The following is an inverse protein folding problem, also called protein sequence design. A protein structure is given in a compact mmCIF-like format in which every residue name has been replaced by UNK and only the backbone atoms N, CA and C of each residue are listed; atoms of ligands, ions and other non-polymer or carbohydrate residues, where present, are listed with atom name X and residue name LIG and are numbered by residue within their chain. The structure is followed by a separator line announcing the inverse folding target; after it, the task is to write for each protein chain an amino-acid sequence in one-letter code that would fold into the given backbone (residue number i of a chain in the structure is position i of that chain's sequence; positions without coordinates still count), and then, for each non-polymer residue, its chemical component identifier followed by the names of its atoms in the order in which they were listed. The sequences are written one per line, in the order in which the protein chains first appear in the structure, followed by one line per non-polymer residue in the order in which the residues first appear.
data_IF_992325000028
#
_entry.id   IF_992325000028
#
_cell.length_a   1.000
_cell.length_b   1.000
_cell.length_c   1.000
_cell.angle_alpha   90.00
_cell.angle_beta   90.00
_cell.angle_gamma   90.00
#
_symmetry.space_group_name_H-M   'P 1'
#
loop_
_entity.id
_entity.type
_entity.pdbx_description
1 polymer ?
#
# COMPACT_ATOMS: atom_id res chain seq x y z
N UNK A 1 20.28 -18.43 22.70
CA UNK A 1 20.28 -19.81 22.90
C UNK A 1 18.73 -20.64 22.81
N UNK A 2 17.77 -19.72 23.39
CA UNK A 2 16.61 -20.22 23.40
C UNK A 2 15.51 -20.05 22.34
N UNK A 3 16.06 -19.48 21.15
CA UNK A 3 15.50 -19.44 19.73
C UNK A 3 15.32 -20.69 18.81
N UNK A 4 16.82 -20.77 19.15
CA UNK A 4 17.52 -22.20 18.54
C UNK A 4 16.81 -23.39 18.33
N UNK A 5 16.05 -23.31 19.68
CA UNK A 5 15.69 -24.68 19.47
C UNK A 5 14.11 -25.34 19.54
N UNK A 6 13.66 -24.01 19.30
CA UNK A 6 11.90 -24.18 18.49
C UNK A 6 12.08 -24.21 16.60
N UNK A 7 13.22 -24.05 16.10
CA UNK A 7 13.53 -24.01 14.66
C UNK A 7 13.91 -25.80 14.41
N UNK A 8 13.19 -26.42 15.09
CA UNK A 8 13.40 -27.81 14.95
C UNK A 8 12.97 -28.69 13.72
N UNK A 9 11.97 -27.88 12.79
CA UNK A 9 11.74 -28.72 11.54
C UNK A 9 13.31 -28.49 10.85
N UNK A 10 13.86 -29.34 9.75
CA UNK A 10 15.28 -29.06 9.09
C UNK A 10 14.60 -27.90 8.02
N UNK A 11 14.66 -26.76 8.51
CA UNK A 11 14.73 -25.62 7.04
C UNK A 11 15.30 -25.91 6.17
N UNK A 12 14.87 -26.02 5.05
CA UNK A 12 15.33 -26.51 3.46
C UNK A 12 16.07 -25.13 3.91
N UNK A 13 17.74 -24.92 3.68
CA UNK A 13 18.15 -24.14 3.85
C UNK A 13 18.46 -23.34 2.50
N UNK A 14 17.99 -23.67 1.30
CA UNK A 14 18.02 -23.21 -0.11
C UNK A 14 16.47 -22.54 -0.76
N UNK A 15 16.03 -22.08 0.40
CA UNK A 15 14.53 -21.30 0.31
C UNK A 15 14.08 -20.20 1.06
N UNK A 16 15.49 -20.17 1.57
CA UNK A 16 14.76 -19.02 3.09
C UNK A 16 14.79 -17.48 2.16
N UNK A 17 13.98 -16.53 2.82
CA UNK A 17 13.67 -15.21 1.64
C UNK A 17 13.62 -14.48 2.92
N UNK A 18 15.02 -13.19 2.74
CA UNK A 18 14.60 -12.39 3.84
C UNK A 18 13.36 -11.05 3.18
N UNK A 19 12.50 -10.37 3.53
CA UNK A 19 11.69 -9.64 2.95
C UNK A 19 11.60 -8.65 4.33
N UNK A 20 11.60 -6.96 3.41
CA UNK A 20 11.60 -6.06 3.93
C UNK A 20 10.73 -4.97 3.31
N UNK A 21 10.10 -4.10 3.91
CA UNK A 21 8.85 -2.94 4.00
C UNK A 21 9.60 -1.65 4.91
N UNK A 22 10.45 -0.86 3.45
CA UNK A 22 10.64 0.45 4.20
C UNK A 22 10.14 1.35 3.80
N UNK A 23 9.10 1.95 4.56
CA UNK A 23 8.46 2.99 4.75
C UNK A 23 8.83 4.46 5.05
N UNK A 24 8.60 5.44 5.64
CA UNK A 24 9.15 6.63 5.70
C UNK A 24 9.55 6.77 6.84
N UNK A 25 9.00 6.10 8.21
CA UNK A 25 9.07 6.13 9.45
C UNK A 25 9.41 4.82 10.34
N UNK A 26 8.83 3.69 9.57
CA UNK A 26 9.49 2.83 10.11
C UNK A 26 9.93 1.76 8.78
N UNK A 27 10.61 0.48 9.34
CA UNK A 27 11.15 -0.47 8.64
C UNK A 27 10.77 -2.27 9.06
N UNK A 28 9.75 -2.46 8.34
CA UNK A 28 9.64 -4.27 8.56
C UNK A 28 10.76 -5.22 8.12
N UNK A 29 10.46 -6.21 8.83
CA UNK A 29 11.36 -7.35 8.12
C UNK A 29 11.15 -8.39 9.20
N UNK A 30 11.01 -9.64 7.98
CA UNK A 30 10.66 -10.80 8.37
C UNK A 30 11.54 -11.57 7.70
N UNK A 31 11.52 -12.89 7.81
CA UNK A 31 11.72 -14.23 7.39
C UNK A 31 10.85 -15.17 6.73
N UNK A 32 11.02 -15.86 5.31
CA UNK A 32 9.90 -16.49 5.20
C UNK A 32 10.81 -18.23 4.85
N UNK A 33 10.22 -18.82 5.04
CA UNK A 33 10.58 -20.47 4.25
C UNK A 33 9.34 -20.47 3.11
N UNK A 34 10.49 -20.65 1.93
CA UNK A 34 9.61 -20.75 1.08
C UNK A 34 8.60 -19.08 1.17
N UNK A 35 7.11 -20.13 1.17
CA UNK A 35 5.80 -19.14 1.05
C UNK A 35 5.54 -19.00 2.53
N UNK A 36 6.05 -19.62 3.36
CA UNK A 36 5.35 -19.69 5.00
C UNK A 36 6.37 -18.41 5.70
N UNK A 37 5.61 -17.55 6.03
CA UNK A 37 6.05 -16.38 6.54
C UNK A 37 6.25 -17.21 8.46
N UNK A 38 8.27 -16.94 8.63
CA UNK A 38 8.13 -17.17 10.14
C UNK A 38 8.08 -15.72 10.67
N UNK A 39 7.00 -16.11 12.11
CA UNK A 39 6.17 -15.38 12.55
C UNK A 39 7.39 -14.48 13.93
N UNK A 40 7.95 -15.50 14.55
CA UNK A 40 8.43 -15.00 15.84
C UNK A 40 10.15 -14.12 14.45
N UNK A 41 10.28 -14.16 13.73
CA UNK A 41 10.96 -13.05 12.94
C UNK A 41 10.73 -11.77 12.73
N UNK A 42 9.57 -11.64 12.72
CA UNK A 42 8.69 -10.33 12.29
C UNK A 42 9.10 -8.85 13.37
N UNK A 43 10.23 -8.50 12.50
CA UNK A 43 10.70 -6.70 13.67
C UNK A 43 10.19 -6.20 12.93
N UNK A 44 10.15 -4.88 14.00
CA UNK A 44 9.79 -3.11 13.42
C UNK A 44 10.75 -2.62 13.76
N UNK A 45 11.37 -1.49 12.87
CA UNK A 45 12.17 -0.67 13.31
C UNK A 45 11.99 0.31 13.11
N UNK A 46 12.10 1.60 14.19
CA UNK A 46 11.73 2.86 14.07
C UNK A 46 13.33 3.59 13.32
N UNK A 47 12.72 4.15 11.56
CA UNK A 47 13.99 4.90 11.34
C UNK A 47 14.84 5.79 11.38
N UNK A 48 14.27 6.80 12.13
CA UNK A 48 14.94 7.85 13.10
C UNK A 48 16.09 7.70 13.76
N UNK A 49 16.29 6.15 14.57
CA UNK A 49 17.29 5.60 15.23
C UNK A 49 18.27 5.23 14.47
N UNK A 50 18.44 5.05 12.92
CA UNK A 50 19.29 4.74 12.25
C UNK A 50 19.97 5.19 11.59
N UNK A 51 21.12 5.00 10.74
CA UNK A 51 21.91 6.75 9.28
C UNK A 51 21.46 6.01 8.25
N UNK A 52 21.27 4.61 8.34
CA UNK A 52 20.87 3.66 7.13
C UNK A 52 20.20 2.19 7.10
N UNK A 53 19.72 1.90 5.51
CA UNK A 53 18.83 0.92 6.19
C UNK A 53 20.01 -0.55 5.89
N UNK A 54 21.02 -0.35 5.67
CA UNK A 54 21.93 -1.30 5.88
C UNK A 54 22.27 -1.70 7.26
N UNK A 55 22.45 -0.61 8.30
CA UNK A 55 22.43 -0.72 9.72
C UNK A 55 21.45 -1.60 10.50
N UNK A 56 20.07 -0.99 9.58
CA UNK A 56 18.75 -2.00 10.21
C UNK A 56 19.21 -3.57 9.97
N UNK A 57 19.75 -4.01 9.09
CA UNK A 57 19.78 -5.14 8.29
C UNK A 57 21.17 -6.01 8.94
N UNK A 58 22.37 -5.39 9.24
CA UNK A 58 23.23 -6.41 10.47
C UNK A 58 22.48 -6.34 11.85
N UNK A 59 22.14 -5.38 12.14
CA UNK A 59 21.29 -5.58 13.63
C UNK A 59 20.14 -6.70 13.31
N UNK A 60 19.42 -6.78 12.58
CA UNK A 60 18.25 -7.60 11.96
C UNK A 60 18.59 -9.25 12.01
N UNK A 61 20.19 -9.41 11.03
CA UNK A 61 20.52 -10.59 11.15
C UNK A 61 21.22 -11.43 12.72
N UNK A 62 21.98 -10.14 13.06
CA UNK A 62 22.48 -11.12 14.42
C UNK A 62 21.05 -11.03 15.31
N UNK A 63 20.11 -10.30 15.07
CA UNK A 63 19.35 -10.62 16.74
C UNK A 63 18.50 -11.90 16.30
N UNK A 64 18.27 -12.50 14.88
CA UNK A 64 17.78 -13.23 14.57
C UNK A 64 18.41 -14.40 14.29
N UNK A 65 20.13 -14.37 14.89
CA UNK A 65 21.29 -15.41 14.36
C UNK A 65 21.22 -15.96 13.22
N UNK A 66 21.14 -15.52 12.43
CA UNK A 66 21.02 -15.62 10.38
C UNK A 66 22.35 -15.52 10.00
N UNK A 67 23.17 -16.11 9.61
CA UNK A 67 24.70 -15.40 8.89
C UNK A 67 24.31 -15.59 7.08
N UNK A 68 23.20 -16.05 6.64
CA UNK A 68 22.66 -15.69 5.28
C UNK A 68 21.80 -15.85 5.05
N UNK A 69 20.86 -15.51 3.62
CA UNK A 69 19.74 -15.61 3.06
C UNK A 69 19.93 -16.35 1.67
N UNK A 70 19.10 -16.92 0.95
CA UNK A 70 18.84 -17.53 -0.37
C UNK A 70 18.23 -16.11 -1.37
N UNK A 71 17.73 -15.80 -0.31
CA UNK A 71 16.56 -14.28 -1.07
C UNK A 71 16.29 -13.42 -0.35
N UNK A 72 16.30 -11.88 -0.95
CA UNK A 72 16.38 -11.38 -0.23
C UNK A 72 15.37 -9.93 -0.91
N UNK A 73 13.83 -9.96 -0.87
CA UNK A 73 13.11 -9.13 -1.51
C UNK A 73 12.55 -7.58 -0.68
N UNK A 74 13.41 -6.57 -1.48
CA UNK A 74 13.29 -5.45 -0.09
C UNK A 74 11.61 -3.96 -1.20
N UNK A 75 11.16 -3.82 -0.43
CA UNK A 75 10.05 -2.74 -0.39
C UNK A 75 10.46 -1.61 -0.55
N UNK A 76 10.26 -0.61 -0.94
CA UNK A 76 11.29 0.77 -0.30
C UNK A 76 10.11 1.75 -1.17
N UNK A 77 9.51 2.86 0.12
CA UNK A 77 9.00 3.89 -0.37
C UNK A 77 9.81 4.86 -1.29
N UNK A 78 10.14 5.25 -2.81
CA UNK A 78 10.74 5.73 -3.26
C UNK A 78 11.38 5.17 -4.34
N UNK A 79 11.74 5.72 -5.43
CA UNK A 79 11.97 5.73 -6.97
C UNK A 79 12.71 4.53 -6.80
N UNK A 80 12.85 3.78 -7.54
CA UNK A 80 13.87 2.62 -8.18
C UNK A 80 14.59 3.30 -9.15
N UNK A 81 16.01 3.12 -9.09
CA UNK A 81 16.83 3.20 -10.59
C UNK A 81 17.45 2.18 -11.24
N UNK A 82 17.41 1.29 -11.88
CA UNK A 82 17.83 0.17 -11.64
C UNK A 82 18.45 -0.97 -11.11
N UNK A 83 19.05 -0.87 -9.99
CA UNK A 83 19.14 -1.76 -9.05
C UNK A 83 19.19 -1.17 -7.51
N UNK A 84 18.85 0.52 -7.58
CA UNK A 84 19.23 1.62 -6.73
C UNK A 84 18.25 1.69 -5.98
N UNK A 85 17.79 1.81 -4.66
CA UNK A 85 16.27 2.51 -4.41
C UNK A 85 17.45 3.80 -3.99
N UNK A 86 16.16 4.50 -4.03
CA UNK A 86 16.18 6.08 -3.11
C UNK A 86 15.10 6.43 -2.31
N UNK A 87 15.31 6.77 -0.93
CA UNK A 87 14.20 6.81 0.00
C UNK A 87 13.47 8.17 -0.25
N UNK A 88 12.15 8.42 -0.62
CA UNK A 88 11.54 9.62 -0.55
C UNK A 88 11.75 10.75 0.39
N UNK A 89 11.50 10.25 1.84
CA UNK A 89 11.36 10.58 3.31
C UNK A 89 12.45 10.50 4.06
N UNK A 90 13.41 9.78 3.05
CA UNK A 90 14.95 9.31 4.37
C UNK A 90 15.78 10.07 2.83
N UNK A 91 17.03 10.13 4.11
CA UNK A 91 18.30 10.76 3.14
C UNK A 91 18.67 9.07 2.22
N UNK A 92 18.08 7.92 2.72
CA UNK A 92 18.75 6.81 2.54
C UNK A 92 18.84 6.44 1.24
N UNK A 93 20.13 5.70 0.56
CA UNK A 93 19.87 4.66 -0.59
C UNK A 93 21.04 3.73 -0.78
N UNK A 94 20.25 2.42 -1.04
CA UNK A 94 20.81 1.46 -1.16
C UNK A 94 20.75 0.53 -1.98
N UNK A 95 21.61 -0.59 -2.73
CA UNK A 95 21.13 -0.69 -4.17
C UNK A 95 21.24 -2.81 -3.86
N UNK A 96 20.45 -3.86 -4.76
CA UNK A 96 20.94 -4.80 -4.75
C UNK A 96 22.14 -5.24 -4.17
N UNK A 97 23.70 -4.80 -4.62
CA UNK A 97 24.85 -5.21 -4.13
C UNK A 97 25.04 -4.96 -3.03
N UNK A 98 24.51 -4.13 -2.08
CA UNK A 98 24.66 -3.58 -0.77
C UNK A 98 24.33 -4.68 0.05
N UNK A 99 23.11 -4.84 -0.11
CA UNK A 99 22.02 -5.74 0.59
C UNK A 99 23.08 -7.35 0.26
N UNK A 100 23.16 -7.79 -1.16
CA UNK A 100 23.80 -9.13 -1.49
C UNK A 100 24.91 -8.98 -0.27
N UNK A 101 25.73 -8.17 -0.02
CA UNK A 101 26.70 -7.97 1.00
C UNK A 101 26.58 -8.30 2.17
N UNK A 102 25.54 -7.37 2.88
CA UNK A 102 24.85 -7.82 4.38
C UNK A 102 24.58 -9.11 4.29
N UNK A 103 23.54 -9.63 3.43
CA UNK A 103 22.59 -10.66 3.93
C UNK A 103 23.22 -11.87 3.34
N UNK A 104 24.08 -12.34 2.25
CA UNK A 104 24.77 -13.26 2.03
C UNK A 104 23.83 -13.60 0.70
N UNK A 105 22.94 -13.04 0.48
CA UNK A 105 21.80 -13.28 -0.31
C UNK A 105 22.01 -13.53 -1.86
N UNK A 106 21.83 -14.76 -2.73
CA UNK A 106 22.26 -15.51 -4.07
C UNK A 106 21.42 -14.24 -4.95
N UNK A 107 20.29 -14.24 -4.39
CA UNK A 107 19.09 -13.28 -5.58
C UNK A 107 18.67 -12.18 -4.44
N UNK A 108 19.14 -11.03 -4.83
CA UNK A 108 18.58 -9.38 -4.52
C UNK A 108 17.02 -9.17 -5.44
N UNK A 109 15.95 -8.09 -4.72
CA UNK A 109 15.38 -7.83 -5.27
C UNK A 109 14.37 -6.43 -4.91
N UNK A 110 14.87 -5.37 -5.70
CA UNK A 110 14.33 -4.36 -4.82
C UNK A 110 13.00 -3.70 -5.87
N UNK A 111 11.69 -3.57 -4.67
CA UNK A 111 10.77 -3.33 -5.65
C UNK A 111 10.19 -1.65 -4.71
N UNK A 112 8.62 -1.01 -5.76
CA UNK A 112 8.43 -0.03 -5.06
C UNK A 112 7.43 -0.69 -3.62
N UNK A 113 6.83 -0.13 -3.06
CA UNK A 113 6.02 -0.22 -1.41
C UNK A 113 4.53 -0.79 -2.17
N UNK A 114 4.00 -0.33 -3.17
CA UNK A 114 2.76 -0.46 -4.01
C UNK A 114 2.78 -1.92 -4.47
N UNK A 115 4.11 -2.09 -5.26
CA UNK A 115 4.63 -3.00 -6.11
C UNK A 115 4.41 -4.47 -5.47
N UNK A 116 5.06 -4.03 -3.99
CA UNK A 116 4.96 -5.27 -3.06
C UNK A 116 3.44 -5.28 -2.17
N UNK A 117 3.02 -4.64 -2.07
CA UNK A 117 1.49 -4.69 -1.72
C UNK A 117 0.49 -5.57 -2.74
N UNK A 118 0.47 -5.73 -3.58
CA UNK A 118 0.07 -5.86 -5.35
C UNK A 118 0.72 -7.28 -5.48
N UNK A 119 1.72 -7.75 -5.06
CA UNK A 119 2.26 -8.92 -4.96
C UNK A 119 1.88 -10.09 -4.20
N UNK A 120 1.55 -9.16 -2.99
CA UNK A 120 0.87 -9.64 -1.62
C UNK A 120 -0.34 -10.15 -1.77
N UNK A 121 -1.42 -10.09 -2.56
CA UNK A 121 -2.77 -9.63 -2.73
C UNK A 121 -3.13 -11.60 -2.89
N UNK A 122 -1.77 -11.86 -3.61
CA UNK A 122 -2.41 -13.72 -3.46
C UNK A 122 -1.83 -14.27 -2.30
N UNK A 123 -1.46 -14.13 -0.89
CA UNK A 123 -1.35 -14.77 -0.10
C UNK A 123 -2.29 -14.15 0.64
N UNK A 124 -3.59 -13.49 0.77
CA UNK A 124 -3.92 -12.80 1.45
C UNK A 124 -5.46 -14.27 1.99
N UNK A 125 -5.93 -14.24 2.78
CA UNK A 125 -7.00 -15.16 3.18
C UNK A 125 -8.70 -14.15 3.24
N UNK A 126 -9.28 -14.67 3.70
CA UNK A 126 -10.52 -14.23 4.10
C UNK A 126 -10.66 -13.38 5.34
N UNK A 127 -9.67 -13.45 6.19
CA UNK A 127 -9.76 -12.58 7.17
C UNK A 127 -8.80 -11.86 7.09
N UNK A 128 -8.27 -11.71 6.74
CA UNK A 128 -7.38 -10.40 6.25
C UNK A 128 -7.53 -9.30 5.04
N UNK A 129 -8.96 -9.53 4.70
CA UNK A 129 -9.74 -8.76 3.52
C UNK A 129 -11.41 -8.40 4.28
N UNK A 130 -11.69 -7.23 4.43
CA UNK A 130 -12.73 -7.23 4.48
C UNK A 130 -13.48 -6.05 3.15
N UNK A 131 -14.68 -6.82 3.01
CA UNK A 131 -15.80 -6.25 1.84
C UNK A 131 -16.49 -5.06 2.11
N UNK A 132 -15.66 -4.01 1.52
CA UNK A 132 -15.53 -1.93 1.33
C UNK A 132 -17.41 -2.39 0.35
N UNK A 133 -17.60 -3.06 -0.61
CA UNK A 133 -18.45 -2.75 -1.67
C UNK A 133 -18.39 -4.31 -2.59
N UNK A 134 -19.75 -4.76 -2.12
CA UNK A 134 -20.09 -5.63 -3.80
C UNK A 134 -20.25 -5.35 -4.98
N UNK A 135 -19.58 -5.90 -5.63
CA UNK A 135 -20.24 -6.06 -7.34
C UNK A 135 -20.90 -6.88 -7.71
N UNK A 136 -21.51 -6.21 -9.02
CA UNK A 136 -22.81 -7.05 -9.56
C UNK A 136 -21.75 -8.83 -10.33
N UNK A 137 -20.41 -8.23 -10.66
CA UNK A 137 -19.54 -8.88 -11.51
C UNK A 137 -18.47 -10.15 -9.96
N UNK A 138 -19.38 -11.81 -10.04
CA UNK A 138 -18.26 -12.39 -9.26
C UNK A 138 -17.13 -12.20 -9.25
N UNK A 139 -16.20 -11.60 -8.25
CA UNK A 139 -14.98 -11.17 -8.47
C UNK A 139 -14.07 -13.21 -8.64
N UNK A 140 -13.06 -12.86 -9.66
CA UNK A 140 -12.26 -14.37 -10.01
C UNK A 140 -10.71 -13.72 -9.58
N UNK A 141 -10.29 -14.33 -8.97
CA UNK A 141 -8.88 -14.43 -8.59
C UNK A 141 -7.99 -14.19 -10.01
N UNK A 142 -8.07 -15.17 -10.87
CA UNK A 142 -7.48 -14.95 -11.81
C UNK A 142 -7.71 -13.30 -13.10
N UNK A 143 -8.68 -12.28 -12.63
CA UNK A 143 -9.42 -11.38 -13.19
C UNK A 143 -8.27 -10.41 -12.72
N UNK A 144 -7.82 -9.46 -13.53
CA UNK A 144 -7.31 -8.00 -12.92
C UNK A 144 -7.60 -7.66 -11.86
N UNK A 145 -6.91 -7.36 -11.17
CA UNK A 145 -6.96 -6.50 -9.80
C UNK A 145 -6.61 -5.11 -9.54
N UNK A 146 -6.84 -4.20 -8.83
CA UNK A 146 -5.95 -2.50 -8.56
C UNK A 146 -5.95 -2.88 -7.37
N UNK A 147 -4.92 -2.64 -6.70
CA UNK A 147 -3.90 -2.24 -5.42
C UNK A 147 -4.34 -0.83 -5.43
N UNK A 148 -4.58 0.24 -4.30
CA UNK A 148 -4.35 1.18 -3.88
C UNK A 148 -3.57 1.70 -2.79
N UNK A 149 -3.06 2.24 -2.80
CA UNK A 149 -2.39 2.86 -1.23
C UNK A 149 -2.52 3.60 -0.80
N UNK A 150 -3.43 4.23 0.45
CA UNK A 150 -3.77 5.39 0.40
C UNK A 150 -2.87 5.36 2.62
N UNK A 151 -2.55 5.84 2.46
CA UNK A 151 -1.30 6.49 3.85
C UNK A 151 -0.92 7.64 3.93
N UNK A 152 0.77 7.83 4.07
CA UNK A 152 1.07 9.37 4.24
C UNK A 152 0.87 9.98 2.96
N UNK A 153 1.02 8.94 1.60
CA UNK A 153 0.60 9.12 0.19
C UNK A 153 -0.57 8.75 -0.02
N UNK A 154 -0.52 8.70 -1.72
CA UNK A 154 -1.33 7.82 -2.62
C UNK A 154 -0.75 7.12 -3.71
N UNK A 155 -1.03 6.00 -3.92
CA UNK A 155 -0.82 5.33 -5.49
C UNK A 155 -1.94 4.12 -5.56
N UNK A 156 -1.76 3.94 -6.83
CA UNK A 156 -2.46 2.65 -7.33
C UNK A 156 -1.81 1.54 -8.35
N UNK A 157 -2.10 1.06 -8.57
CA UNK A 157 -1.19 0.13 -9.48
C UNK A 157 -2.32 -1.34 -9.80
N UNK A 158 -2.17 -1.97 -11.16
CA UNK A 158 -3.03 -3.03 -11.49
C UNK A 158 -2.27 -4.07 -11.05
N UNK A 159 -3.07 -4.91 -10.58
CA UNK A 159 -2.22 -6.71 -10.55
C UNK A 159 -2.87 -7.36 -11.62
N UNK A 160 -2.03 -7.69 -12.49
CA UNK A 160 -2.09 -8.53 -13.39
C UNK A 160 -1.93 -10.33 -13.86
N UNK A 161 -2.36 -11.03 -14.12
CA UNK A 161 -2.25 -12.54 -13.64
C UNK A 161 -1.78 -13.17 -15.32
N UNK A 162 -0.79 -13.44 -15.47
CA UNK A 162 0.07 -14.00 -16.84
C UNK A 162 0.64 -15.28 -16.69
N UNK A 163 -0.32 -16.11 -16.87
CA UNK A 163 0.07 -17.42 -17.04
C UNK A 163 -0.13 -17.96 -15.21
N UNK A 164 1.47 -18.62 -14.76
CA UNK A 164 1.16 -18.77 -13.52
C UNK A 164 1.82 -17.38 -12.57
N UNK A 165 2.62 -16.15 -12.70
CA UNK A 165 2.93 -15.35 -12.63
C UNK A 165 1.84 -13.62 -12.16
N UNK A 166 2.49 -13.41 -11.27
CA UNK A 166 1.84 -11.79 -11.16
C UNK A 166 2.48 -11.12 -12.05
N UNK A 167 1.93 -9.84 -12.14
CA UNK A 167 2.87 -8.73 -12.59
C UNK A 167 2.33 -7.14 -12.10
N UNK A 168 2.98 -6.70 -11.32
CA UNK A 168 2.69 -5.43 -11.17
C UNK A 168 3.50 -4.19 -11.19
N UNK A 169 2.90 -3.51 -12.23
CA UNK A 169 4.13 -2.65 -13.13
C UNK A 169 3.78 -1.65 -12.08
N UNK A 170 5.30 -0.75 -12.18
CA UNK A 170 5.52 0.47 -11.62
C UNK A 170 4.48 1.76 -11.84
N UNK A 171 4.04 2.19 -10.92
CA UNK A 171 2.85 3.33 -11.24
C UNK A 171 2.94 4.57 -9.98
N UNK A 172 2.41 6.06 -10.44
CA UNK A 172 2.85 7.29 -10.04
C UNK A 172 1.32 7.77 -9.63
N UNK A 173 0.01 6.96 -9.59
CA UNK A 173 -1.08 7.37 -9.93
C UNK A 173 -1.50 8.69 -8.89
N UNK A 174 -1.01 8.32 -7.65
CA UNK A 174 -1.11 9.71 -6.80
C UNK A 174 -0.65 11.09 -7.43
N UNK A 175 0.29 11.39 -8.66
CA UNK A 175 0.54 12.47 -8.58
C UNK A 175 -0.66 12.64 -10.14
N UNK A 176 -1.41 11.78 -10.63
CA UNK A 176 -2.11 11.97 -11.56
C UNK A 176 -3.47 13.42 -11.19
N UNK A 177 -4.02 14.32 -11.67
CA UNK A 177 -5.00 15.13 -11.55
C UNK A 177 -6.20 14.87 -11.20
N UNK A 178 -6.68 15.06 -9.65
CA UNK A 178 -8.00 14.82 -8.87
C UNK A 178 -9.28 15.26 -10.04
N UNK A 179 -9.68 14.76 -10.51
CA UNK A 179 -11.42 15.29 -10.70
C UNK A 179 -12.20 15.67 -9.69
N UNK A 180 -13.17 16.93 -9.67
CA UNK A 180 -13.81 17.36 -8.88
C UNK A 180 -15.08 16.36 -8.44
N UNK A 181 -15.67 15.84 -7.65
CA UNK A 181 -16.51 14.84 -7.60
C UNK A 181 -17.94 15.34 -7.08
N UNK A 182 -18.06 16.77 -6.57
CA UNK A 182 -19.18 17.66 -7.11
C UNK A 182 -18.33 19.24 -6.72
N UNK A 183 -19.52 19.86 -7.71
CA UNK A 183 -19.08 21.21 -8.13
C UNK A 183 -19.46 21.94 -6.81
N UNK A 184 -20.57 21.47 -6.15
CA UNK A 184 -20.22 22.52 -4.58
C UNK A 184 -18.92 22.45 -3.54
N UNK A 185 -18.14 21.84 -4.03
CA UNK A 185 -16.31 21.68 -3.02
C UNK A 185 -15.68 22.20 -4.15
N UNK A 186 -16.04 23.14 -5.23
CA UNK A 186 -14.70 23.94 -5.82
C UNK A 186 -14.23 24.64 -5.17
N UNK A 187 -14.39 25.53 -4.07
CA UNK A 187 -13.70 26.33 -3.25
C UNK A 187 -12.30 25.32 -1.78
N UNK A 188 -12.79 24.03 -2.01
CA UNK A 188 -11.78 23.17 -1.32
C UNK A 188 -10.46 23.38 -2.64
N UNK A 189 -10.97 23.18 -3.81
CA UNK A 189 -10.12 22.58 -4.69
C UNK A 189 -9.06 23.69 -4.97
N UNK A 190 -10.01 25.33 -5.51
CA UNK A 190 -9.43 26.42 -5.16
C UNK A 190 -8.38 26.95 -4.13
N UNK A 191 -8.82 26.51 -2.90
CA UNK A 191 -7.67 26.25 -1.51
C UNK A 191 -6.73 25.33 -1.46
N UNK A 192 -6.45 24.73 -1.78
CA UNK A 192 -5.89 23.26 -2.12
C UNK A 192 -5.12 23.68 -3.10
N UNK A 193 -5.06 24.15 -4.36
CA UNK A 193 -4.35 24.31 -5.88
C UNK A 193 -3.14 25.27 -5.48
N UNK A 194 -2.35 24.39 -5.92
CA UNK A 194 -0.32 25.46 -6.04
C UNK A 194 -1.35 26.60 -7.15
N UNK A 195 0.17 27.20 -6.90
CA UNK A 195 -0.17 28.54 -7.96
C UNK A 195 -0.28 28.10 -9.77
N UNK A 196 -0.43 26.90 -9.97
CA UNK A 196 -0.64 26.27 -11.09
C UNK A 196 -1.82 25.76 -10.90
N UNK A 197 -2.82 26.07 -10.46
CA UNK A 197 -4.37 25.79 -10.26
C UNK A 197 -4.22 24.23 -10.48
N UNK A 198 -3.23 23.04 -10.36
CA UNK A 198 -3.45 21.99 -10.03
C UNK A 198 -3.26 21.20 -8.59
N UNK A 199 -4.50 19.89 -8.65
CA UNK A 199 -4.79 19.64 -7.68
C UNK A 199 -4.56 18.04 -7.75
N UNK A 200 -3.41 17.26 -7.19
CA UNK A 200 -3.11 15.56 -7.65
C UNK A 200 -4.33 15.03 -6.69
N UNK A 201 -4.01 13.76 -7.12
CA UNK A 201 -4.50 12.56 -6.31
C UNK A 201 -4.54 12.55 -4.78
N UNK A 202 -3.16 12.85 -4.80
CA UNK A 202 -2.36 12.71 -3.16
C UNK A 202 -2.84 13.57 -2.22
N UNK A 203 -2.53 15.17 -3.38
CA UNK A 203 -3.19 16.23 -2.64
C UNK A 203 -4.49 16.13 -1.45
N UNK A 204 -5.05 15.47 -1.79
CA UNK A 204 -6.59 14.91 -1.67
C UNK A 204 -7.05 13.35 -0.39
N UNK A 205 -6.20 12.94 -1.29
CA UNK A 205 -6.27 10.92 -0.94
C UNK A 205 -5.34 10.07 -0.32
N UNK A 206 -4.63 11.36 0.59
CA UNK A 206 -3.36 10.96 1.50
C UNK A 206 -3.52 11.59 3.27
N UNK A 207 -3.07 10.96 3.56
CA UNK A 207 -2.97 11.54 5.37
C UNK A 207 -2.83 13.13 5.21
N UNK A 208 -1.83 13.80 4.85
CA UNK A 208 -1.76 15.47 3.99
C UNK A 208 -3.10 15.84 3.54
N UNK A 209 -3.37 14.72 2.34
CA UNK A 209 -4.56 15.12 1.97
C UNK A 209 -5.58 15.74 2.46
N UNK A 210 -6.38 14.48 3.58
CA UNK A 210 -6.72 14.69 4.76
C UNK A 210 -6.89 16.38 5.31
N UNK A 211 -5.75 16.45 5.88
CA UNK A 211 -5.34 17.73 6.85
C UNK A 211 -5.16 19.12 5.65
N UNK A 212 -4.89 19.07 4.46
CA UNK A 212 -5.22 20.26 3.58
C UNK A 212 -6.72 20.60 3.42
N UNK A 213 -7.47 19.52 3.31
CA UNK A 213 -9.27 19.63 3.24
C UNK A 213 -9.69 19.78 4.53
N UNK A 214 -9.17 19.41 5.69
CA UNK A 214 -9.87 19.85 7.06
C UNK A 214 -9.35 21.00 7.35
N UNK A 215 -8.52 22.29 6.56
CA UNK A 215 -7.70 23.41 6.68
C UNK A 215 -8.88 23.90 5.89
N UNK A 216 -8.74 23.58 4.34
CA UNK A 216 -9.66 24.63 3.73
C UNK A 216 -11.60 24.70 4.11
N UNK A 217 -11.80 23.26 4.84
CA UNK A 217 -13.47 23.50 5.16
C UNK A 217 -14.11 24.08 6.78
N UNK A 218 -12.37 23.54 7.36
CA UNK A 218 -13.10 24.24 8.84
C UNK A 218 -11.98 25.13 9.24
N UNK A 219 -10.96 25.95 8.50
CA UNK A 219 -10.25 26.62 8.61
C UNK A 219 -9.06 26.59 10.21
N UNK A 220 -9.15 24.97 10.40
CA UNK A 220 -7.99 24.64 11.41
C UNK A 220 -6.87 23.85 10.97
N UNK A 221 -5.75 23.81 11.48
CA UNK A 221 -4.82 22.91 11.30
C UNK A 221 -4.71 21.98 12.33
N UNK A 222 -5.60 20.76 12.04
CA UNK A 222 -5.24 19.49 12.91
C UNK A 222 -4.50 18.40 11.90
N UNK A 223 -4.00 17.28 12.74
CA UNK A 223 -3.19 16.37 12.04
C UNK A 223 -4.74 15.41 11.41
N UNK A 224 -4.12 14.62 10.41
CA UNK A 224 -5.07 13.60 9.67
C UNK A 224 -5.66 12.76 10.77
N UNK A 225 -5.18 11.84 11.56
CA UNK A 225 -5.46 11.30 12.86
C UNK A 225 -6.36 12.02 13.70
N UNK A 226 -6.43 13.26 14.30
CA UNK A 226 -7.15 14.15 14.53
C UNK A 226 -8.55 13.97 14.17
N UNK A 227 -8.24 14.50 13.05
CA UNK A 227 -9.53 14.91 12.23
C UNK A 227 -10.57 13.74 12.10
N UNK A 228 -10.01 12.25 11.94
CA UNK A 228 -10.59 10.88 12.03
C UNK A 228 -10.95 10.43 12.86
N UNK A 229 -10.59 10.50 13.58
CA UNK A 229 -10.44 10.26 15.88
C UNK A 229 -12.11 11.39 15.70
N UNK A 230 -12.14 12.58 15.78
CA UNK A 230 -13.20 13.62 16.01
C UNK A 230 -14.30 13.19 14.95
N UNK A 231 -14.14 12.82 13.69
CA UNK A 231 -15.26 11.95 12.76
C UNK A 231 -15.90 11.11 13.43
N UNK A 232 -15.29 9.93 13.97
CA UNK A 232 -15.53 8.90 14.82
C UNK A 232 -16.45 9.10 15.75
N UNK A 233 -16.21 10.44 16.57
CA UNK A 233 -16.87 10.84 18.13
C UNK A 233 -17.98 11.60 17.28
N UNK A 234 -18.55 11.55 16.49
CA UNK A 234 -19.68 12.63 16.01
C UNK A 234 -19.28 14.05 15.74
N UNK A 235 -17.93 14.57 15.76
CA UNK A 235 -17.99 16.05 15.03
C UNK A 235 -18.54 16.31 13.70
N UNK A 236 -19.33 17.03 13.17
CA UNK A 236 -19.62 17.59 11.98
C UNK A 236 -19.18 18.11 11.22
N UNK A 237 -17.91 18.76 11.95
CA UNK A 237 -17.07 19.22 10.70
C UNK A 237 -16.08 17.94 10.14
N UNK A 238 -15.31 17.45 11.16
CA UNK A 238 -14.21 16.20 10.76
C UNK A 238 -15.44 15.43 9.76
N UNK A 239 -16.17 15.11 9.91
CA UNK A 239 -17.29 14.12 8.82
C UNK A 239 -17.45 14.43 8.00
N UNK A 240 -17.87 15.69 7.77
CA UNK A 240 -17.86 16.48 6.22
C UNK A 240 -16.46 16.21 5.95
N UNK A 241 -15.45 16.03 6.02
CA UNK A 241 -13.73 15.85 5.45
C UNK A 241 -14.15 14.64 5.33
N UNK A 242 -14.24 13.70 6.16
CA UNK A 242 -14.17 12.29 5.69
C UNK A 242 -15.19 12.06 4.61
N UNK A 243 -16.57 12.52 4.74
CA UNK A 243 -17.27 12.22 3.11
C UNK A 243 -16.84 13.31 2.08
N UNK A 244 -16.14 14.03 2.18
CA UNK A 244 -15.42 14.69 0.87
C UNK A 244 -14.14 14.00 0.58
N UNK A 245 -13.42 13.18 1.33
CA UNK A 245 -12.62 12.07 0.66
C UNK A 245 -13.01 11.24 0.01
N UNK A 246 -13.85 10.07 1.14
CA UNK A 246 -14.78 8.94 0.50
C UNK A 246 -15.20 9.37 -0.93
N UNK A 247 -15.86 10.95 -1.36
CA UNK A 247 -16.63 10.56 -2.28
C UNK A 247 -15.75 11.18 -3.41
N UNK A 248 -14.52 11.72 -3.03
CA UNK A 248 -13.49 11.92 -4.01
C UNK A 248 -12.75 10.62 -4.50
N UNK A 249 -12.42 9.70 -3.47
CA UNK A 249 -11.97 8.30 -3.56
C UNK A 249 -12.97 7.59 -4.26
N UNK A 250 -14.07 7.47 -4.17
CA UNK A 250 -14.82 6.79 -5.30
C UNK A 250 -14.83 7.26 -6.44
N UNK A 251 -14.82 8.45 -6.57
CA UNK A 251 -14.87 9.20 -8.02
C UNK A 251 -13.83 8.30 -8.62
N UNK A 252 -12.75 8.61 -8.45
CA UNK A 252 -11.47 8.58 -8.58
C UNK A 252 -10.83 7.18 -8.75
N UNK A 253 -11.35 5.83 -7.92
CA UNK A 253 -11.79 4.66 -8.12
C UNK A 253 -12.23 3.94 -9.11
N UNK A 254 -13.47 4.81 -9.59
CA UNK A 254 -15.03 4.38 -10.72
C UNK A 254 -13.94 5.09 -11.84
N UNK A 255 -13.06 6.06 -12.19
CA UNK A 255 -12.23 6.22 -13.19
C UNK A 255 -10.87 5.18 -13.45
N UNK A 256 -10.43 4.75 -12.30
CA UNK A 256 -9.33 3.57 -12.47
C UNK A 256 -9.94 2.16 -12.99
N UNK A 257 -11.48 2.02 -12.49
CA UNK A 257 -11.99 0.66 -12.77
C UNK A 257 -12.87 0.53 -14.04
N UNK A 258 -12.76 1.81 -14.71
CA UNK A 258 -12.54 1.91 -16.37
C UNK A 258 -11.79 1.80 -17.27
N UNK A 259 -10.56 2.09 -16.77
CA UNK A 259 -9.22 2.22 -17.10
C UNK A 259 -8.88 1.10 -17.19
N UNK A 260 -8.84 0.06 -15.99
CA UNK A 260 -8.12 -0.73 -15.76
C UNK A 260 -8.77 -2.44 -15.98
N UNK A 261 -10.41 -1.66 -15.54
CA UNK A 261 -11.57 -3.09 -15.53
C UNK A 261 -10.80 -4.12 -14.63
N UNK A 262 -10.83 -3.91 -13.21
CA UNK A 262 -10.79 -4.56 -12.04
C UNK A 262 -11.34 -5.77 -11.67
N UNK A 263 -11.98 -6.67 -12.18
CA UNK A 263 -13.28 -7.56 -11.94
C UNK A 263 -12.61 -8.81 -11.11
N UNK A 264 -11.09 -9.05 -10.70
CA UNK A 264 -10.55 -9.23 -9.69
C UNK A 264 -11.16 -8.70 -8.28
N UNK A 265 -11.33 -7.46 -8.22
CA UNK A 265 -11.78 -6.47 -7.47
C UNK A 265 -10.46 -5.40 -7.17
N UNK A 266 -10.92 -4.32 -6.37
CA UNK A 266 -9.95 -3.38 -5.83
C UNK A 266 -9.88 -3.45 -4.93
N UNK A 267 -8.25 -3.48 -4.42
CA UNK A 267 -8.02 -3.37 -3.01
C UNK A 267 -7.20 -2.38 -2.43
N UNK A 268 -7.80 -1.85 -1.52
CA UNK A 268 -7.88 -0.83 -0.50
C UNK A 268 -6.34 -1.22 0.37
N UNK A 269 -5.42 0.10 0.48
CA UNK A 269 -4.39 -0.42 1.51
C UNK A 269 -4.08 0.88 2.27
N UNK A 270 -3.11 0.90 3.49
CA UNK A 270 -2.81 1.55 4.19
C UNK A 270 -3.82 2.29 5.46
N UNK A 271 -2.98 3.24 6.22
CA UNK A 271 -3.85 3.50 7.15
C UNK A 271 -5.20 4.55 6.85
N UNK A 272 -5.28 5.10 6.38
CA UNK A 272 -6.06 6.44 5.64
C UNK A 272 -6.94 5.45 5.60
N UNK A 273 -6.97 4.27 4.69
CA UNK A 273 -7.95 3.59 4.17
C UNK A 273 -8.90 2.85 5.36
N UNK A 274 -8.33 2.32 6.63
CA UNK A 274 -8.52 2.24 7.11
C UNK A 274 -9.28 2.65 7.91
N UNK A 275 -9.21 4.14 8.37
CA UNK A 275 -9.67 5.35 8.92
C UNK A 275 -11.15 5.46 8.51
N UNK A 276 -11.15 5.42 6.87
CA UNK A 276 -12.31 5.90 6.46
C UNK A 276 -13.30 4.80 6.15
N UNK A 277 -12.97 3.62 6.70
CA UNK A 277 -13.56 2.24 6.02
C UNK A 277 -15.51 2.26 6.35
N UNK A 278 -15.90 3.14 7.86
CA UNK A 278 -17.22 3.64 7.90
C UNK A 278 -17.85 4.49 6.68
N UNK A 279 -17.05 4.78 6.41
CA UNK A 279 -17.03 6.48 4.92
C UNK A 279 -16.94 5.79 3.52
N UNK A 280 -16.39 5.19 3.27
CA UNK A 280 -16.45 4.06 2.19
C UNK A 280 -17.41 3.51 2.15
N UNK A 281 -18.01 2.81 3.07
CA UNK A 281 -19.05 1.89 3.08
C UNK A 281 -20.63 2.46 2.68
N UNK A 282 -20.77 4.30 2.68
CA UNK A 282 -21.32 4.99 2.09
C UNK A 282 -21.70 5.03 0.90
N UNK A 283 -23.39 5.51 0.91
CA UNK A 283 -23.94 5.88 0.01
C UNK A 283 -23.21 6.63 -0.84
N UNK A 284 -22.75 7.72 -0.54
CA UNK A 284 -22.25 8.65 -0.93
C UNK A 284 -20.54 8.41 -1.76
N UNK A 285 -20.55 7.61 -1.43
CA UNK A 285 -19.01 6.74 -1.82
C UNK A 285 -19.52 5.70 -2.94
N UNK A 286 -20.34 4.93 -3.09
CA UNK A 286 -21.02 4.18 -4.16
C UNK A 286 -21.51 4.76 -5.24
N UNK A 287 -22.13 5.81 -4.87
CA UNK A 287 -22.65 6.64 -5.91
C UNK A 287 -21.69 7.82 -6.43
N UNK A 288 -20.26 8.08 -5.88
CA UNK A 288 -19.15 8.81 -6.65
C UNK A 288 -18.64 7.89 -7.52
N UNK A 289 -18.38 6.89 -6.93
CA UNK A 289 -17.85 5.28 -7.40
C UNK A 289 -18.39 5.10 -9.06
N UNK A 290 -20.07 5.13 -8.71
CA UNK A 290 -20.96 4.83 -9.77
C UNK A 290 -21.06 5.96 -10.97
N UNK A 291 -20.86 6.48 -10.40
CA UNK A 291 -21.13 8.34 -11.34
C UNK A 291 -20.45 8.25 -13.14
N UNK A 292 -20.54 7.96 -13.79
CA UNK A 292 -19.98 7.35 -14.62
C UNK A 292 -20.62 8.07 -15.75
N UNK A 293 -21.65 8.20 -15.98
CA UNK A 293 -23.11 8.45 -16.66
C UNK A 293 -23.73 7.51 -17.49
N UNK A 294 -23.08 6.87 -18.88
CA UNK A 294 -23.62 5.72 -19.72
C UNK A 294 -23.45 3.99 -19.03
N UNK A 295 -21.94 4.65 -18.77
CA UNK A 295 -21.37 3.69 -17.64
C UNK A 295 -21.33 3.45 -16.27
N UNK A 296 -22.90 3.95 -15.56
CA UNK A 296 -22.78 3.41 -14.16
C UNK A 296 -23.28 2.33 -13.79
N UNK A 297 -24.08 1.76 -14.51
CA UNK A 297 -24.56 0.48 -14.30
C UNK A 297 -23.02 -0.48 -14.62
N UNK A 298 -22.27 -0.40 -15.57
CA UNK A 298 -21.10 -1.10 -16.04
C UNK A 298 -20.06 -0.88 -14.73
N UNK A 299 -20.14 0.16 -14.04
CA UNK A 299 -19.12 0.25 -12.93
C UNK A 299 -19.57 -0.28 -11.62
N UNK A 300 -20.73 -0.28 -11.27
CA UNK A 300 -21.74 -1.39 -10.41
C UNK A 300 -21.29 -2.94 -10.10
N UNK A 301 -20.37 -3.65 -11.33
CA UNK A 301 -19.78 -4.51 -11.48
C UNK A 301 -18.65 -5.00 -10.40
N UNK A 302 -17.87 -3.85 -10.16
CA UNK A 302 -16.55 -3.84 -9.28
C UNK A 302 -16.85 -3.91 -8.04
N UNK A 303 -15.91 -4.93 -7.29
CA UNK A 303 -16.13 -5.50 -5.80
C UNK A 303 -14.80 -4.40 -5.30
N UNK A 304 -15.00 -3.74 -4.06
CA UNK A 304 -13.98 -3.12 -3.47
C UNK A 304 -13.87 -3.90 -2.15
N UNK A 305 -12.95 -4.32 -1.63
CA UNK A 305 -11.84 -4.65 -0.36
C UNK A 305 -10.94 -3.74 0.41
N UNK A 306 -11.41 -3.95 1.55
CA UNK A 306 -9.92 -3.36 2.60
C UNK A 306 -8.92 -4.54 3.31
N UNK A 307 -8.17 -4.37 2.96
CA UNK A 307 -6.45 -5.09 3.32
C UNK A 307 -6.69 -5.05 4.98
N UNK A 308 -6.71 -5.60 5.98
CA UNK A 308 -6.60 -5.22 7.20
C UNK A 308 -4.95 -6.43 7.71
N UNK A 309 -4.37 -7.13 6.37
CA UNK A 309 -3.11 -7.70 6.67
C UNK A 309 -1.94 -6.55 6.67
N UNK A 310 -0.98 -6.32 8.03
CA UNK A 310 0.12 -5.61 8.07
C UNK A 310 1.37 -6.07 7.28
N UNK A 311 1.23 -7.15 7.36
CA UNK A 311 2.53 -7.88 6.27
C UNK A 311 2.32 -8.13 5.36
N UNK A 312 1.22 -7.91 4.28
CA UNK A 312 0.79 -8.05 2.92
C UNK A 312 2.11 -7.24 1.99
N UNK A 313 2.67 -6.19 2.35
CA UNK A 313 4.04 -5.61 1.69
C UNK A 313 4.98 -6.71 2.24
N UNK A 314 5.12 -7.70 3.16
CA UNK A 314 6.38 -8.77 3.08
C UNK A 314 6.16 -9.89 2.35
N UNK A 315 4.99 -10.20 2.33
CA UNK A 315 4.45 -11.36 2.06
C UNK A 315 4.38 -11.30 0.59
N UNK A 316 4.47 -10.12 -0.07
CA UNK A 316 4.23 -9.35 -1.64
C UNK A 316 5.70 -9.82 -1.97
N UNK A 317 6.96 -9.21 -1.07
CA UNK A 317 8.37 -9.07 -1.06
C UNK A 317 8.57 -10.96 -1.62
N UNK A 318 8.44 -11.66 -0.50
CA UNK A 318 8.37 -13.00 -0.66
C UNK A 318 7.92 -13.23 -2.44
N UNK A 319 6.94 -13.31 -2.41
CA UNK A 319 6.00 -13.55 -3.55
C UNK A 319 6.93 -13.04 -4.80
N UNK A 320 7.32 -12.28 -5.29
CA UNK A 320 8.04 -11.50 -5.71
C UNK A 320 9.93 -12.27 -6.45
N UNK A 321 10.25 -12.53 -5.17
CA UNK A 321 11.66 -13.77 -4.89
C UNK A 321 11.30 -14.83 -5.34
N UNK A 322 10.16 -15.20 -4.78
CA UNK A 322 9.38 -16.97 -5.15
C UNK A 322 9.63 -16.60 -7.05
N UNK A 323 8.72 -16.36 -7.44
CA UNK A 323 8.11 -16.17 -8.58
C UNK A 323 9.39 -16.08 -10.19
N UNK A 324 10.48 -15.07 -9.57
CA UNK A 324 11.38 -14.75 -10.75
C UNK A 324 12.52 -15.69 -10.47
N UNK A 325 12.24 -16.53 -9.74
CA UNK A 325 13.95 -17.48 -9.63
C UNK A 325 13.05 -19.07 -9.69
N UNK A 326 12.52 -18.91 -10.67
CA UNK A 326 11.77 -20.11 -10.96
C UNK A 326 11.94 -19.97 -12.82
#
# INVERSE_FOLDING_TARGET
MILYDKLRKPVMKNQLCLAADIGGTNTRIALFDSEVLIEDTCVTYSNNKYDSFESILAEYLDRVSISSVTYAGIAAAGPIEGTTAKMTNLSWSFSEGSIASITGAAHVGIINDLQAQGYGLKSLDSSQVESVRIGEHNSNPNETKLVCGMGTGFNAAPVFKVGQKTFVPPSEAGHSQISLADKNYRSIFSNIASENSFVSVEDILSGRGIENVGKALNGRTETAAQIMQQASQGDENSKKVAQFIAMSAGSFFGDLALILLPFGGIFLIGGVARSLKEHLNSEDFTKAFCNKGRFSKFNSRFSIYLVLDDFAALKGCNNFMMQNNH
#
